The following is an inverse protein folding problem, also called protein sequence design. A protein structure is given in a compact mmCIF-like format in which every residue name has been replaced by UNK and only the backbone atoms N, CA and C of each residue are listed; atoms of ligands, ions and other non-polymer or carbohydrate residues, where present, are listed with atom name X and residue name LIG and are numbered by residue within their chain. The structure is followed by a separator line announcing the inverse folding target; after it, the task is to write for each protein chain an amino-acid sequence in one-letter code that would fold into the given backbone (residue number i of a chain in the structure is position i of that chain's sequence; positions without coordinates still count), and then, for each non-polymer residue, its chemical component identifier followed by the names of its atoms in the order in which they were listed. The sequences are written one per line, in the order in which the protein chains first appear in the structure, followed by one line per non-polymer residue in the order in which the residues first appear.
data_IF_097277226479
#
_entry.id   IF_097277226479
#
_cell.length_a   1.000
_cell.length_b   1.000
_cell.length_c   1.000
_cell.angle_alpha   90.00
_cell.angle_beta   90.00
_cell.angle_gamma   90.00
#
_symmetry.space_group_name_H-M   'P 1'
#
loop_
_entity.id
_entity.type
_entity.pdbx_description
1 polymer ?
#
# COMPACT_ATOMS: atom_id res chain seq x y z
N UNK A 1 -0.71 27.64 29.88
CA UNK A 1 -1.32 26.26 30.73
C UNK A 1 0.35 25.56 31.78
N UNK A 2 0.01 26.07 32.79
CA UNK A 2 0.24 25.21 33.79
C UNK A 2 1.70 23.78 33.56
N UNK A 3 2.93 23.91 33.89
CA UNK A 3 3.53 22.81 33.35
C UNK A 3 3.28 21.93 34.68
N UNK A 4 3.13 21.77 35.82
CA UNK A 4 2.30 21.20 36.98
C UNK A 4 1.18 20.49 36.40
N UNK A 5 0.29 21.04 35.85
CA UNK A 5 -0.84 20.27 34.96
C UNK A 5 -0.57 19.37 34.26
N UNK A 6 0.42 19.40 32.96
CA UNK A 6 0.90 18.73 32.15
C UNK A 6 1.70 17.80 33.02
N UNK A 7 2.47 17.53 33.39
CA UNK A 7 3.14 16.69 34.64
C UNK A 7 2.28 15.62 35.35
N UNK A 8 0.65 16.45 35.76
CA UNK A 8 0.16 15.40 36.98
C UNK A 8 -0.67 14.73 36.17
N UNK A 9 -1.40 15.30 34.70
CA UNK A 9 -1.93 14.62 33.89
C UNK A 9 -0.90 13.51 33.27
N UNK A 10 0.11 13.55 32.75
CA UNK A 10 0.94 12.46 32.58
C UNK A 10 1.22 11.22 33.09
N UNK A 11 1.00 11.57 34.68
CA UNK A 11 1.56 10.79 35.84
C UNK A 11 0.10 10.00 36.40
N UNK A 12 -0.73 10.80 36.21
CA UNK A 12 -1.98 10.25 36.22
C UNK A 12 -2.97 9.02 35.78
N UNK A 13 -3.25 8.37 36.28
CA UNK A 13 -3.95 7.24 35.59
C UNK A 13 -5.22 7.81 35.04
N UNK A 14 -5.86 7.20 33.64
CA UNK A 14 -7.38 7.91 32.82
C UNK A 14 -8.63 8.00 33.98
N UNK A 15 -8.84 7.68 34.62
CA UNK A 15 -10.00 7.81 35.63
C UNK A 15 -9.45 9.16 36.52
N UNK A 16 -8.11 9.25 37.17
CA UNK A 16 -8.35 11.23 37.66
C UNK A 16 -8.44 12.01 36.82
N UNK A 17 -8.27 11.90 35.54
CA UNK A 17 -8.13 12.69 34.26
C UNK A 17 -10.15 12.55 33.65
N UNK A 18 -10.63 11.44 33.90
CA UNK A 18 -11.85 11.40 33.54
C UNK A 18 -12.78 12.48 34.24
N UNK A 19 -12.28 12.59 35.75
CA UNK A 19 -12.72 12.52 36.85
C UNK A 19 -13.12 14.34 36.62
N UNK A 20 -11.69 15.19 36.69
CA UNK A 20 -11.66 16.35 36.58
C UNK A 20 -12.05 17.27 34.98
N UNK A 21 -12.08 15.62 33.90
CA UNK A 21 -13.08 16.75 33.09
C UNK A 21 -14.28 16.67 33.36
N UNK A 22 -14.92 15.63 34.15
CA UNK A 22 -16.53 15.58 34.60
C UNK A 22 -16.62 16.75 35.74
N UNK A 23 -15.62 16.68 36.46
CA UNK A 23 -16.08 17.97 37.34
C UNK A 23 -15.82 19.50 36.78
N UNK A 24 -14.89 19.64 35.56
CA UNK A 24 -14.85 20.89 34.69
C UNK A 24 -16.36 20.96 33.87
N UNK A 25 -17.24 20.32 33.93
CA UNK A 25 -18.50 20.13 33.11
C UNK A 25 -18.10 19.49 31.94
N UNK A 26 -17.36 18.70 31.42
CA UNK A 26 -17.29 18.16 30.27
C UNK A 26 -17.68 16.94 30.18
N UNK A 27 -18.49 16.53 29.02
CA UNK A 27 -19.16 15.29 28.82
C UNK A 27 -18.30 14.25 28.62
N UNK A 28 -17.85 13.13 28.87
CA UNK A 28 -16.92 12.30 28.52
C UNK A 28 -17.49 11.65 27.64
N UNK A 29 -18.49 11.17 27.22
CA UNK A 29 -19.49 10.15 26.31
C UNK A 29 -19.50 10.80 24.94
N UNK A 30 -19.55 12.18 24.75
CA UNK A 30 -19.21 13.31 24.05
C UNK A 30 -17.76 13.57 23.53
N UNK A 31 -16.69 13.38 24.27
CA UNK A 31 -15.73 12.82 24.55
C UNK A 31 -15.20 11.90 23.54
N UNK A 32 -15.41 10.63 24.07
CA UNK A 32 -15.11 9.37 23.83
C UNK A 32 -15.23 9.08 22.42
N UNK A 33 -16.88 9.21 22.06
CA UNK A 33 -17.42 9.47 20.82
C UNK A 33 -17.07 10.17 19.61
N UNK A 34 -16.22 11.64 19.93
CA UNK A 34 -15.30 12.08 19.21
C UNK A 34 -14.19 11.77 18.48
N UNK A 35 -13.22 11.02 20.22
CA UNK A 35 -11.78 9.73 19.86
C UNK A 35 -12.02 9.22 19.60
N UNK A 36 -13.08 8.39 19.75
CA UNK A 36 -13.45 7.17 19.02
C UNK A 36 -13.73 7.27 17.26
N UNK A 37 -14.35 8.45 17.36
CA UNK A 37 -14.60 8.43 15.72
C UNK A 37 -13.79 9.15 15.42
N UNK A 38 -12.64 9.85 15.64
CA UNK A 38 -10.83 10.49 14.68
C UNK A 38 -10.30 9.27 15.04
N UNK A 39 -10.00 8.38 16.07
CA UNK A 39 -9.36 6.78 15.78
C UNK A 39 -9.96 5.88 14.22
N UNK A 40 -10.98 5.79 14.77
CA UNK A 40 -11.37 4.99 13.41
C UNK A 40 -11.45 5.48 11.95
N UNK A 41 -11.46 6.84 12.19
CA UNK A 41 -11.05 7.65 10.45
C UNK A 41 -9.30 7.46 10.35
N UNK A 42 -8.63 8.11 11.49
CA UNK A 42 -7.24 7.81 11.41
C UNK A 42 -6.51 6.29 11.24
N UNK A 43 -7.09 5.84 11.69
CA UNK A 43 -6.95 4.33 11.69
C UNK A 43 -6.84 3.26 9.89
N UNK A 44 -8.17 3.80 9.69
CA UNK A 44 -8.50 3.35 8.12
C UNK A 44 -7.68 3.87 7.24
N UNK A 45 -7.38 5.53 7.19
CA UNK A 45 -6.65 5.87 6.57
C UNK A 45 -5.19 5.47 5.97
N UNK A 46 -4.89 5.40 7.58
CA UNK A 46 -3.46 4.72 7.60
C UNK A 46 -2.88 3.56 7.33
N UNK A 47 -4.38 2.38 7.18
CA UNK A 47 -4.07 1.17 6.70
C UNK A 47 -4.23 1.09 5.27
N UNK A 48 -5.23 2.34 4.40
CA UNK A 48 -5.72 2.60 3.38
C UNK A 48 -4.29 3.19 2.79
N UNK A 49 -3.42 3.98 3.41
CA UNK A 49 -2.04 3.97 2.80
C UNK A 49 -0.95 3.05 2.70
N UNK A 50 -0.85 2.09 3.74
CA UNK A 50 0.04 1.01 4.08
C UNK A 50 -0.42 0.41 2.81
N UNK A 51 -1.47 0.04 2.47
CA UNK A 51 -1.83 -0.79 1.31
C UNK A 51 -1.27 -0.23 0.22
N UNK A 52 -1.51 1.07 -0.11
CA UNK A 52 -0.93 1.30 -1.49
C UNK A 52 0.23 1.57 -1.47
N UNK A 53 1.24 1.42 -0.79
CA UNK A 53 2.58 1.26 -0.66
C UNK A 53 2.80 0.30 -0.68
N UNK A 54 1.97 -0.72 -0.36
CA UNK A 54 2.38 -2.46 -0.03
C UNK A 54 2.24 -2.59 -1.98
N UNK A 55 1.21 -2.39 -2.47
CA UNK A 55 0.70 -2.84 -3.49
C UNK A 55 1.67 -1.97 -4.68
N UNK A 56 1.85 -0.57 -4.66
CA UNK A 56 3.30 0.04 -5.33
C UNK A 56 4.49 -1.00 -5.23
N UNK A 57 4.89 -1.85 -4.06
CA UNK A 57 6.02 -2.15 -3.69
C UNK A 57 5.45 -3.41 -4.55
N UNK A 58 4.86 -4.35 -4.53
CA UNK A 58 4.34 -5.44 -5.51
C UNK A 58 4.77 -5.12 -6.92
N UNK A 59 4.00 -4.41 -7.74
CA UNK A 59 4.14 -3.67 -8.52
C UNK A 59 5.36 -3.23 -9.15
N UNK A 60 6.50 -2.83 -8.57
CA UNK A 60 8.13 -2.28 -8.81
C UNK A 60 8.41 -3.57 -9.19
N UNK A 61 8.18 -4.55 -7.64
CA UNK A 61 8.89 -6.42 -7.85
C UNK A 61 8.66 -6.47 -9.58
N UNK A 62 7.34 -6.64 -9.52
CA UNK A 62 7.40 -7.71 -11.03
C UNK A 62 7.64 -6.65 -12.12
N UNK A 63 7.80 -5.15 -11.99
CA UNK A 63 8.37 -4.52 -13.63
C UNK A 63 9.84 -5.04 -13.32
N UNK A 64 10.38 -4.69 -12.81
CA UNK A 64 11.84 -5.20 -12.54
C UNK A 64 12.40 -6.74 -13.50
N UNK A 65 11.43 -7.63 -12.31
CA UNK A 65 11.61 -8.92 -12.71
C UNK A 65 10.90 -9.12 -14.57
N UNK A 66 10.22 -8.35 -15.38
CA UNK A 66 10.24 -8.10 -16.73
C UNK A 66 11.04 -7.69 -17.33
N UNK A 67 11.70 -6.70 -16.78
CA UNK A 67 12.83 -6.19 -17.17
C UNK A 67 14.10 -6.77 -17.59
N UNK A 68 14.42 -7.30 -16.30
CA UNK A 68 15.69 -8.45 -16.25
C UNK A 68 15.44 -9.67 -16.96
N UNK A 69 13.75 -10.56 -17.36
CA UNK A 69 13.68 -11.37 -18.24
C UNK A 69 14.05 -10.88 -19.75
N UNK A 70 13.85 -9.63 -19.73
CA UNK A 70 14.03 -9.16 -21.35
C UNK A 70 15.07 -9.08 -21.41
N UNK A 71 16.15 -8.51 -20.67
CA UNK A 71 17.41 -8.33 -20.71
C UNK A 71 18.39 -8.97 -20.68
N UNK A 72 17.92 -10.28 -20.32
CA UNK A 72 18.27 -11.51 -20.48
C UNK A 72 17.28 -12.76 -21.17
N UNK A 73 16.87 -12.49 -21.76
CA UNK A 73 15.75 -13.00 -23.34
C UNK A 73 14.91 -14.39 -22.75
N UNK A 74 14.40 -14.10 -21.16
CA UNK A 74 13.61 -15.30 -21.12
C UNK A 74 12.49 -15.18 -21.19
N UNK A 75 12.39 -16.48 -21.79
CA UNK A 75 11.41 -16.47 -23.00
C UNK A 75 9.62 -16.77 -22.13
N UNK A 76 9.73 -17.43 -20.83
CA UNK A 76 8.53 -17.39 -20.28
C UNK A 76 7.64 -16.54 -20.15
N UNK A 77 8.51 -15.63 -19.11
CA UNK A 77 7.96 -14.67 -18.61
C UNK A 77 7.79 -13.06 -19.96
N UNK A 78 8.59 -13.10 -20.49
CA UNK A 78 8.61 -12.08 -22.11
C UNK A 78 6.97 -12.85 -22.94
N UNK A 79 7.03 -14.15 -23.29
CA UNK A 79 5.38 -14.64 -23.77
C UNK A 79 4.37 -14.47 -22.83
N UNK A 80 4.57 -14.16 -21.47
CA UNK A 80 3.43 -14.11 -20.62
C UNK A 80 3.43 -12.34 -21.10
N UNK A 81 4.14 -11.90 -20.44
CA UNK A 81 3.81 -10.04 -21.19
C UNK A 81 3.38 -9.88 -22.82
N UNK A 82 3.92 -10.53 -23.62
CA UNK A 82 3.24 -10.40 -24.82
C UNK A 82 1.53 -10.88 -25.30
N UNK A 83 1.16 -11.71 -24.65
CA UNK A 83 0.03 -12.54 -23.93
C UNK A 83 -0.93 -10.76 -23.20
N UNK A 84 -0.36 -10.45 -21.82
CA UNK A 84 -1.37 -9.11 -21.52
C UNK A 84 -1.51 -8.05 -22.75
N UNK A 85 -0.39 -7.67 -23.18
CA UNK A 85 -0.41 -7.07 -24.23
C UNK A 85 -1.34 -7.13 -25.30
N UNK A 86 -1.67 -8.34 -26.36
CA UNK A 86 -2.26 -8.52 -27.16
C UNK A 86 -3.97 -9.16 -26.37
N UNK A 87 -3.98 -8.89 -25.18
CA UNK A 87 -5.78 -9.39 -24.45
C UNK A 87 -6.05 -8.26 -23.89
N UNK A 88 -4.75 -7.12 -23.87
CA UNK A 88 -6.01 -5.28 -23.09
C UNK A 88 -5.38 -4.43 -23.70
N UNK A 89 -4.25 -4.30 -24.26
CA UNK A 89 -3.47 -3.01 -24.64
C UNK A 89 -2.84 -2.68 -26.27
N UNK A 90 -4.53 -2.06 -27.18
CA UNK A 90 -3.93 -1.54 -28.46
C UNK A 90 -2.65 -1.03 -28.56
N UNK A 91 -3.03 0.12 -27.37
CA UNK A 91 -1.33 1.07 -27.56
C UNK A 91 -0.52 -0.15 -27.77
N UNK A 92 -0.01 -0.76 -27.16
CA UNK A 92 1.16 -1.80 -26.94
C UNK A 92 1.28 -2.72 -28.59
N UNK A 93 0.35 -3.30 -28.85
CA UNK A 93 0.21 -4.10 -29.72
C UNK A 93 1.70 -4.29 -31.11
N UNK A 94 1.65 -2.90 -31.13
CA UNK A 94 2.98 -2.73 -32.73
C UNK A 94 4.29 -2.62 -31.79
N UNK A 95 4.40 -2.56 -30.64
CA UNK A 95 5.55 -2.18 -30.13
C UNK A 95 6.54 -3.33 -30.17
N UNK A 96 7.57 -3.21 -30.20
CA UNK A 96 8.98 -3.68 -29.67
C UNK A 96 8.78 -4.35 -28.14
N UNK A 97 8.35 -5.41 -28.15
CA UNK A 97 8.29 -5.84 -26.54
C UNK A 97 9.41 -6.30 -25.87
N UNK A 98 10.24 -6.36 -26.72
CA UNK A 98 11.57 -7.15 -26.06
C UNK A 98 12.69 -5.69 -26.09
N UNK A 99 12.26 -4.54 -26.16
CA UNK A 99 12.63 -2.97 -25.71
C UNK A 99 11.47 -2.22 -24.84
N UNK A 100 10.75 -2.70 -24.10
CA UNK A 100 10.00 -2.09 -23.27
C UNK A 100 10.43 -0.94 -22.23
N UNK A 101 10.53 -0.43 -21.77
CA UNK A 101 11.09 0.61 -20.78
C UNK A 101 10.03 0.61 -19.54
N UNK A 102 10.66 0.57 -18.21
CA UNK A 102 10.13 -0.03 -17.27
C UNK A 102 9.04 0.77 -17.07
N UNK A 103 8.86 2.15 -17.48
CA UNK A 103 6.97 2.66 -17.44
C UNK A 103 5.93 2.54 -17.96
N UNK A 104 6.48 1.69 -19.38
CA UNK A 104 5.24 0.80 -20.23
C UNK A 104 5.24 -0.51 -19.63
N UNK A 105 6.20 -1.75 -19.02
CA UNK A 105 5.90 -2.80 -18.67
C UNK A 105 5.38 -2.30 -17.35
N UNK A 106 5.35 -1.06 -16.39
CA UNK A 106 4.31 -0.84 -15.64
C UNK A 106 2.95 -0.86 -15.97
N UNK A 107 2.70 0.26 -17.09
CA UNK A 107 1.41 0.32 -17.48
C UNK A 107 0.96 -0.83 -17.99
N UNK A 108 1.85 -1.77 -18.36
CA UNK A 108 1.21 -3.23 -18.62
C UNK A 108 0.53 -3.45 -18.22
N UNK A 109 0.63 -3.94 -16.88
CA UNK A 109 0.34 -4.53 -15.77
C UNK A 109 -0.08 -4.39 -14.52
N UNK A 110 -0.21 -3.25 -14.28
CA UNK A 110 -0.97 -2.29 -13.32
C UNK A 110 -2.39 -2.94 -13.08
N UNK A 111 -2.64 -3.09 -14.06
CA UNK A 111 -4.20 -3.08 -13.76
C UNK A 111 -5.02 -4.98 -13.76
N UNK A 112 -3.15 -5.70 -13.82
CA UNK A 112 -3.61 -7.00 -13.55
C UNK A 112 -3.16 -7.42 -12.49
N UNK A 113 -3.33 -8.64 -11.92
CA UNK A 113 -3.85 -9.53 -10.73
C UNK A 113 -1.45 -9.90 -10.49
N UNK A 114 -1.49 -8.75 -9.51
CA UNK A 114 0.20 -9.18 -9.31
C UNK A 114 0.31 -9.89 -8.64
N UNK A 115 -0.58 -10.85 -7.71
CA UNK A 115 0.33 -11.66 -7.09
C UNK A 115 0.02 -13.04 -8.08
N UNK A 116 -0.85 -12.83 -9.01
CA UNK A 116 -0.57 -14.44 -9.90
C UNK A 116 0.90 -13.98 -10.75
N UNK A 117 1.23 -12.66 -11.26
CA UNK A 117 2.09 -12.67 -11.57
C UNK A 117 3.14 -12.99 -10.65
N UNK A 118 3.54 -12.45 -9.59
CA UNK A 118 4.12 -12.23 -8.77
C UNK A 118 5.05 -14.09 -8.25
N UNK A 119 3.59 -14.87 -8.49
CA UNK A 119 3.90 -16.34 -8.20
C UNK A 119 4.45 -17.48 -9.27
N UNK A 120 3.96 -17.04 -10.42
CA UNK A 120 4.67 -16.94 -11.59
C UNK A 120 6.34 -16.78 -11.56
N UNK A 121 6.91 -15.94 -10.57
CA UNK A 121 7.99 -15.68 -10.73
C UNK A 121 8.90 -16.78 -9.85
N UNK A 122 8.34 -17.02 -8.59
CA UNK A 122 8.68 -17.47 -7.41
C UNK A 122 9.04 -18.87 -8.12
N UNK A 123 8.53 -19.44 -8.86
CA UNK A 123 7.94 -20.75 -9.72
C UNK A 123 9.63 -21.13 -10.23
N UNK A 124 10.02 -20.19 -10.59
CA UNK A 124 11.32 -19.81 -11.55
C UNK A 124 12.86 -19.62 -10.83
N UNK A 125 12.41 -19.29 -9.22
CA UNK A 125 13.80 -18.97 -8.44
C UNK A 125 14.64 -20.35 -7.68
N UNK A 126 13.92 -21.51 -8.46
CA UNK A 126 14.43 -22.72 -8.00
C UNK A 126 14.75 -23.51 -8.79
N UNK A 127 15.75 -22.77 -9.83
CA UNK A 127 16.67 -23.52 -10.45
C UNK A 127 18.45 -22.88 -10.43
#
# INVERSE_FOLDING_TARGET
MDEFILSSIKDSDSSTIDSFLEESGYDLSEINKIADKCYKKTSFSIKGQMNSERDEMLLEKAVRYFQEAIDKNIEKPISYLRNLVATNQIAFQHRNLDKLSHDEIKSIIKDHNLLEILENLEDDEEL
#
